data_IF_985610879392
#
_entry.id   IF_985610879392
#
_cell.length_a   1.000
_cell.length_b   1.000
_cell.length_c   1.000
_cell.angle_alpha   90.00
_cell.angle_beta   90.00
_cell.angle_gamma   90.00
#
_symmetry.space_group_name_H-M   'P 1'
#
loop_
_entity.id
_entity.type
_entity.pdbx_description
1 polymer ?
#
# COMPACT_ATOMS: atom_id res chain seq x y z
N UNK A 1 46.35 13.99 50.71
CA UNK A 1 45.31 14.45 50.71
C UNK A 1 44.80 14.03 49.24
N UNK A 2 43.92 13.08 49.25
CA UNK A 2 43.47 13.00 47.95
C UNK A 2 42.00 12.48 48.12
N UNK A 3 40.86 13.09 47.49
CA UNK A 3 39.84 12.92 46.79
C UNK A 3 39.40 13.33 45.64
N UNK A 4 39.95 12.58 44.56
CA UNK A 4 39.16 13.18 43.25
C UNK A 4 37.58 12.56 43.19
N UNK A 5 36.58 13.67 42.79
CA UNK A 5 35.80 13.36 42.85
C UNK A 5 35.35 12.65 41.25
N UNK A 6 34.81 11.57 41.14
CA UNK A 6 34.19 10.79 40.13
C UNK A 6 32.94 11.32 39.99
N UNK A 7 32.42 11.32 38.88
CA UNK A 7 31.56 11.81 38.18
C UNK A 7 30.18 10.56 37.69
N UNK A 8 29.17 10.46 38.21
CA UNK A 8 28.32 9.85 37.46
C UNK A 8 27.12 10.71 36.75
N UNK A 9 27.07 10.73 35.43
CA UNK A 9 26.19 11.26 34.96
C UNK A 9 25.71 10.16 34.30
N UNK A 10 24.33 9.40 34.90
CA UNK A 10 23.37 8.46 34.14
C UNK A 10 22.38 9.41 33.01
N UNK A 11 22.72 9.22 32.06
CA UNK A 11 21.60 9.23 30.87
C UNK A 11 21.27 8.25 30.63
N UNK A 12 20.41 7.77 31.10
CA UNK A 12 19.40 6.54 30.88
C UNK A 12 18.80 6.69 30.05
N UNK A 13 19.06 6.52 28.53
CA UNK A 13 17.90 7.19 27.12
C UNK A 13 18.08 5.82 26.47
N UNK A 14 16.26 5.05 26.36
CA UNK A 14 16.20 3.91 25.91
C UNK A 14 15.90 4.70 24.39
N UNK A 15 16.25 4.63 23.21
CA UNK A 15 15.64 4.70 22.34
C UNK A 15 14.50 3.21 22.09
N UNK A 16 13.40 4.17 21.84
CA UNK A 16 12.25 2.93 21.13
C UNK A 16 11.76 3.52 20.09
N UNK A 17 11.90 2.48 18.87
CA UNK A 17 11.79 2.60 17.58
C UNK A 17 10.63 2.12 17.68
N UNK A 18 9.69 1.24 17.97
CA UNK A 18 8.43 0.83 17.92
C UNK A 18 7.62 0.09 18.90
N UNK A 19 6.57 0.47 19.05
CA UNK A 19 5.76 -0.25 20.60
C UNK A 19 4.55 -0.15 20.22
N UNK A 20 4.02 -1.34 20.84
CA UNK A 20 2.27 -1.76 20.56
C UNK A 20 1.72 -1.39 21.79
N UNK A 21 0.73 -0.34 21.91
CA UNK A 21 -0.06 -0.09 22.90
C UNK A 21 -1.43 -1.30 22.71
N UNK A 22 -2.04 -2.00 23.52
CA UNK A 22 -3.62 -2.80 23.84
C UNK A 22 -4.34 -2.02 24.26
N UNK A 23 -5.45 -1.46 24.50
CA UNK A 23 -6.71 -0.82 25.25
C UNK A 23 -7.75 -1.91 25.48
N UNK A 24 -7.68 -1.64 26.91
CA UNK A 24 -9.05 -2.76 27.30
C UNK A 24 -10.30 -2.33 26.09
N UNK A 25 -10.67 -1.72 25.91
CA UNK A 25 -12.02 -1.53 24.21
C UNK A 25 -11.36 -2.17 23.18
N UNK A 26 -10.36 -3.07 22.93
CA UNK A 26 -9.87 -3.85 21.73
C UNK A 26 -9.01 -3.43 20.76
N UNK A 27 -9.08 -1.96 20.88
CA UNK A 27 -8.12 -1.12 20.30
C UNK A 27 -6.93 -1.46 20.41
N UNK A 28 -5.82 -1.44 19.38
CA UNK A 28 -4.90 -1.43 19.24
C UNK A 28 -4.03 -1.06 18.34
N UNK A 29 -2.55 0.09 18.91
CA UNK A 29 -2.07 1.07 18.00
C UNK A 29 -0.51 0.87 18.38
N UNK A 30 0.17 0.26 17.03
CA UNK A 30 1.45 0.55 16.74
C UNK A 30 1.73 1.95 16.54
N UNK A 31 2.63 2.24 17.25
CA UNK A 31 3.80 3.79 17.26
C UNK A 31 4.89 3.28 16.68
N UNK A 32 5.61 4.01 15.58
CA UNK A 32 6.39 3.99 15.01
C UNK A 32 7.23 5.34 15.40
N UNK A 33 8.70 5.06 16.34
CA UNK A 33 9.31 6.28 16.83
C UNK A 33 10.16 7.10 15.44
N UNK A 34 10.13 8.47 15.77
CA UNK A 34 10.11 9.46 16.73
C UNK A 34 8.40 9.65 16.91
N UNK A 35 7.75 9.56 17.99
CA UNK A 35 6.40 10.15 17.70
C UNK A 35 5.95 10.39 19.15
N UNK A 36 5.49 11.66 19.17
CA UNK A 36 4.52 12.43 20.01
C UNK A 36 3.43 12.15 19.91
N UNK A 37 2.78 11.43 20.85
CA UNK A 37 1.77 11.13 21.14
C UNK A 37 0.94 10.48 22.67
N UNK A 38 -0.36 11.32 22.87
CA UNK A 38 -0.90 11.38 23.84
C UNK A 38 -1.93 10.32 24.12
N UNK A 39 -2.62 9.60 24.68
CA UNK A 39 -3.05 8.33 24.84
C UNK A 39 -4.31 8.82 25.75
N UNK A 40 -5.44 8.39 25.31
CA UNK A 40 -6.95 8.60 26.53
C UNK A 40 -7.77 7.17 26.27
N UNK A 41 -8.31 7.01 26.65
CA UNK A 41 -9.35 6.02 26.55
C UNK A 41 -10.24 5.48 25.35
N UNK A 42 -10.65 6.43 24.72
CA UNK A 42 -10.98 6.45 23.33
C UNK A 42 -10.82 6.88 22.41
N UNK A 43 -9.95 7.74 22.05
CA UNK A 43 -9.00 8.32 21.39
C UNK A 43 -7.49 8.90 21.80
N UNK A 44 -6.89 9.40 20.64
CA UNK A 44 -5.65 9.53 21.11
C UNK A 44 -5.10 10.94 20.23
N UNK A 45 -4.47 11.77 20.54
CA UNK A 45 -3.90 13.46 20.19
C UNK A 45 -2.00 12.37 19.24
N UNK A 46 -2.08 12.68 18.20
CA UNK A 46 -0.82 12.77 17.08
C UNK A 46 -0.45 13.58 17.09
N UNK A 47 0.87 14.29 17.79
CA UNK A 47 0.98 15.69 17.02
C UNK A 47 2.62 15.55 16.80
N UNK A 48 3.05 14.06 16.38
CA UNK A 48 4.25 13.99 15.36
C UNK A 48 4.48 12.97 15.08
N UNK A 49 4.73 11.71 14.38
CA UNK A 49 4.94 10.83 14.29
C UNK A 49 4.28 9.84 13.30
N UNK A 50 4.27 8.54 13.41
CA UNK A 50 3.41 7.41 12.91
C UNK A 50 2.93 6.22 13.96
N UNK A 51 1.41 6.26 13.64
CA UNK A 51 0.85 4.70 14.47
C UNK A 51 -0.35 4.35 13.12
N UNK A 52 -0.43 2.91 13.59
CA UNK A 52 -1.16 1.76 12.94
C UNK A 52 -2.23 1.29 13.87
N UNK A 53 -3.46 1.78 13.50
CA UNK A 53 -4.66 1.11 14.33
C UNK A 53 -5.38 0.59 13.74
N UNK A 54 -5.15 -0.87 14.41
CA UNK A 54 -6.45 -1.60 14.66
C UNK A 54 -7.71 -2.02 15.29
N UNK A 55 -8.17 -1.61 15.36
CA UNK A 55 -9.78 -2.08 15.73
C UNK A 55 -10.37 -3.36 15.91
N UNK A 56 -10.92 -3.90 16.95
CA UNK A 56 -11.01 -5.20 17.05
C UNK A 56 -12.95 -4.97 16.92
N UNK A 57 -14.05 -5.97 16.41
CA UNK A 57 -15.24 -5.31 15.93
C UNK A 57 -15.91 -5.49 17.21
N UNK A 58 -16.38 -4.70 17.25
CA UNK A 58 -17.62 -3.73 18.90
C UNK A 58 -16.90 -3.05 19.68
N UNK A 59 -15.51 -2.84 19.36
CA UNK A 59 -14.82 -1.32 19.88
C UNK A 59 -14.61 -0.15 18.91
N UNK A 60 -15.59 -0.47 17.67
CA UNK A 60 -15.57 0.85 17.16
C UNK A 60 -15.99 2.12 17.40
N UNK A 61 -15.67 3.44 16.78
CA UNK A 61 -15.50 4.82 17.25
C UNK A 61 -14.17 5.84 18.05
N UNK A 62 -13.40 5.00 17.76
CA UNK A 62 -12.41 5.32 18.31
C UNK A 62 -11.90 6.27 17.55
N UNK A 63 -11.09 7.29 17.89
CA UNK A 63 -10.66 8.72 17.20
C UNK A 63 -9.23 8.91 17.30
N UNK A 64 -8.45 9.24 16.33
CA UNK A 64 -7.16 10.40 16.21
C UNK A 64 -7.46 11.30 15.96
N UNK A 65 -6.80 12.20 17.09
CA UNK A 65 -6.84 13.99 16.34
C UNK A 65 -5.33 14.10 16.51
N UNK A 66 -4.98 14.45 15.05
CA UNK A 66 -3.89 15.61 14.75
C UNK A 66 -4.10 16.92 14.34
N UNK A 67 -2.84 17.62 14.17
CA UNK A 67 -3.31 19.22 14.49
C UNK A 67 -4.20 19.94 12.98
N UNK A 68 -4.83 19.12 12.12
CA UNK A 68 -5.23 19.13 10.93
C UNK A 68 -6.75 18.68 10.88
N UNK A 69 -6.99 17.46 11.38
CA UNK A 69 -8.02 16.51 10.85
C UNK A 69 -7.97 15.86 12.50
N UNK A 70 -9.42 15.63 12.35
CA UNK A 70 -9.99 14.44 13.03
C UNK A 70 -10.32 12.46 12.65
N UNK A 71 -9.50 11.76 12.54
CA UNK A 71 -10.31 10.62 12.06
C UNK A 71 -10.68 9.73 12.88
N UNK A 72 -11.79 9.37 12.16
CA UNK A 72 -12.44 8.42 13.30
C UNK A 72 -13.02 6.98 12.71
N UNK A 73 -12.83 6.13 13.24
CA UNK A 73 -12.85 4.10 13.29
C UNK A 73 -14.13 4.10 13.22
N UNK A 74 -14.54 3.28 12.00
CA UNK A 74 -15.89 2.92 12.06
C UNK A 74 -15.86 1.01 11.45
N UNK A 75 -14.69 0.64 12.41
CA UNK A 75 -14.33 -0.70 12.62
C UNK A 75 -13.17 -1.63 11.64
N UNK A 76 -11.68 -0.54 11.52
CA UNK A 76 -11.25 -1.14 10.90
C UNK A 76 -9.67 -1.10 10.67
N UNK A 77 -8.58 -1.33 10.05
CA UNK A 77 -7.13 -0.87 10.26
C UNK A 77 -7.04 0.37 9.29
N UNK A 78 -6.22 0.94 9.96
CA UNK A 78 -5.65 2.46 9.63
C UNK A 78 -4.51 2.42 10.09
N UNK A 79 -3.37 3.66 9.14
CA UNK A 79 -2.89 4.21 9.13
C UNK A 79 -2.74 5.94 9.32
N UNK A 80 -1.95 6.49 10.18
CA UNK A 80 -2.05 8.13 10.28
C UNK A 80 -0.24 8.62 10.69
N UNK A 81 -0.18 9.17 9.92
CA UNK A 81 1.26 10.02 9.66
C UNK A 81 0.96 11.36 10.58
N UNK A 82 2.22 12.16 11.02
CA UNK A 82 2.33 13.41 11.09
C UNK A 82 3.73 13.87 11.28
N UNK A 83 4.08 14.66 9.49
CA UNK A 83 5.56 14.80 9.88
C UNK A 83 6.12 16.31 10.33
N UNK A 84 7.48 16.36 9.79
CA UNK A 84 8.07 17.51 10.82
C UNK A 84 7.98 18.77 10.33
N UNK A 85 6.88 18.90 9.20
CA UNK A 85 6.70 19.89 8.58
C UNK A 85 5.13 19.90 8.57
N UNK A 86 4.47 18.87 9.27
CA UNK A 86 3.06 19.46 9.62
C UNK A 86 1.83 18.80 8.52
N UNK A 87 2.68 17.98 7.68
CA UNK A 87 1.92 17.37 6.56
C UNK A 87 1.28 16.18 7.30
N UNK A 88 0.03 15.59 7.08
CA UNK A 88 -0.21 14.40 7.47
C UNK A 88 -1.19 13.48 6.60
N UNK A 89 -0.90 12.13 7.04
CA UNK A 89 -1.42 11.15 5.61
C UNK A 89 -2.38 9.83 6.37
N UNK A 90 -3.35 9.62 5.85
CA UNK A 90 -4.13 8.60 6.65
C UNK A 90 -4.17 7.77 5.11
N UNK A 91 -4.38 6.90 5.87
CA UNK A 91 -4.58 4.90 4.61
C UNK A 91 -4.96 4.53 5.45
N UNK A 92 -6.53 3.61 4.51
CA UNK A 92 -7.42 3.06 4.84
C UNK A 92 -7.06 1.58 4.69
N UNK A 93 -6.26 0.22 5.56
CA UNK A 93 -5.99 -0.94 4.64
C UNK A 93 -7.52 -2.12 5.16
N UNK A 94 -8.20 -1.76 5.85
CA UNK A 94 -9.52 -2.38 6.08
C UNK A 94 -10.42 -2.13 6.53
N UNK A 95 -11.98 -1.62 6.53
CA UNK A 95 -12.76 -1.51 6.44
C UNK A 95 -13.12 0.03 5.87
N UNK A 96 -13.73 1.13 7.33
CA UNK A 96 -13.93 2.33 6.75
C UNK A 96 -13.38 3.31 7.36
N UNK A 97 -12.91 4.67 7.25
CA UNK A 97 -12.57 5.64 8.31
C UNK A 97 -12.79 7.07 8.00
N UNK A 98 -13.70 7.55 8.63
CA UNK A 98 -14.29 9.12 8.83
C UNK A 98 -13.12 10.08 8.55
N UNK A 99 -12.74 11.15 7.72
CA UNK A 99 -11.88 12.42 8.24
C UNK A 99 -12.41 13.69 8.47
N UNK A 100 -12.69 14.20 8.91
CA UNK A 100 -13.06 15.34 9.37
C UNK A 100 -11.54 16.76 9.52
N UNK A 101 -11.77 17.63 8.26
CA UNK A 101 -10.55 18.42 8.86
C UNK A 101 -11.31 19.96 8.71
N UNK A 102 -11.18 21.18 9.30
CA UNK A 102 -11.03 22.83 9.23
C UNK A 102 -12.04 22.77 8.46
N UNK A 103 -11.64 22.65 7.00
CA UNK A 103 -11.67 23.05 5.57
C UNK A 103 -13.03 22.18 5.02
N UNK A 104 -12.74 20.59 5.16
CA UNK A 104 -14.15 19.85 5.14
C UNK A 104 -15.82 20.06 5.43
N UNK A 105 -16.71 19.90 4.58
CA UNK A 105 -17.95 20.62 4.45
C UNK A 105 -18.53 19.11 5.41
N UNK A 106 -17.76 18.80 6.59
CA UNK A 106 -18.23 17.63 6.45
C UNK A 106 -17.51 16.57 6.50
N UNK A 107 -17.75 15.17 6.98
CA UNK A 107 -16.74 14.26 7.85
C UNK A 107 -16.87 13.09 5.87
N UNK A 108 -15.23 13.08 5.77
CA UNK A 108 -15.57 12.40 4.14
C UNK A 108 -15.02 10.85 4.66
N UNK A 109 -15.75 9.81 4.41
CA UNK A 109 -15.53 8.40 4.29
C UNK A 109 -13.84 7.96 3.12
N UNK A 110 -13.77 7.14 3.95
CA UNK A 110 -12.56 6.44 3.11
C UNK A 110 -12.48 4.95 3.81
N UNK A 111 -12.78 4.34 2.43
CA UNK A 111 -13.13 2.83 2.45
C UNK A 111 -11.49 1.96 1.74
N UNK A 112 -11.47 1.11 2.24
CA UNK A 112 -10.13 -0.01 1.59
C UNK A 112 -9.52 0.57 0.55
N UNK A 113 -7.90 0.98 0.58
CA UNK A 113 -7.55 1.14 -0.77
C UNK A 113 -7.45 2.77 -0.80
N UNK A 114 -8.54 3.84 0.17
CA UNK A 114 -8.42 4.83 0.38
C UNK A 114 -7.17 5.46 1.17
N UNK A 115 -6.99 7.32 0.61
CA UNK A 115 -6.02 7.70 1.79
C UNK A 115 -6.12 9.13 1.42
N UNK A 116 -5.32 9.96 1.98
CA UNK A 116 -5.25 11.46 1.92
C UNK A 116 -3.95 11.72 2.56
N UNK A 117 -3.35 12.99 1.84
CA UNK A 117 -2.82 14.02 3.03
C UNK A 117 -3.33 14.90 3.13
N UNK A 118 -3.23 15.71 4.29
CA UNK A 118 -3.97 16.81 5.16
C UNK A 118 -2.59 18.01 5.44
N UNK A 119 -2.78 18.80 4.33
CA UNK A 119 -1.47 19.63 4.45
C UNK A 119 -1.63 20.93 5.23
N UNK A 120 -1.26 21.33 5.80
CA UNK A 120 -0.89 22.71 6.89
C UNK A 120 -1.73 23.59 6.57
N UNK A 121 -2.94 23.94 5.80
CA UNK A 121 -3.52 24.58 5.37
C UNK A 121 -5.13 23.50 5.98
N UNK A 122 -5.22 22.08 6.79
CA UNK A 122 -6.16 21.58 6.14
C UNK A 122 -7.05 21.12 4.75
N UNK A 123 -6.07 21.36 3.91
CA UNK A 123 -6.51 20.96 2.39
C UNK A 123 -6.43 19.34 2.11
N UNK A 124 -7.51 19.32 1.96
CA UNK A 124 -7.07 17.12 1.35
C UNK A 124 -6.33 16.95 0.10
N UNK A 125 -5.55 16.14 -0.11
CA UNK A 125 -4.95 15.62 -1.36
C UNK A 125 -4.93 14.48 -1.27
N UNK A 126 -4.97 14.17 -2.41
CA UNK A 126 -4.93 12.70 -2.72
C UNK A 126 -3.58 11.88 -2.07
N UNK A 127 -3.29 10.31 -1.38
CA UNK A 127 -2.17 9.83 -1.12
C UNK A 127 -1.60 8.90 -2.23
N UNK A 128 -1.02 9.36 -3.34
CA UNK A 128 -0.75 8.20 -4.12
C UNK A 128 -0.13 7.23 -3.96
N UNK A 129 0.74 7.21 -3.06
CA UNK A 129 1.45 6.14 -2.40
C UNK A 129 1.80 5.51 -1.17
N UNK A 130 0.95 4.40 -0.60
CA UNK A 130 2.12 4.07 0.65
C UNK A 130 2.73 2.71 0.83
N UNK A 131 4.11 3.09 1.12
CA UNK A 131 5.08 1.84 1.22
C UNK A 131 5.28 1.57 2.63
N UNK A 132 6.53 0.67 2.90
CA UNK A 132 7.14 -0.08 4.32
C UNK A 132 7.40 1.74 5.51
N UNK A 133 7.51 2.68 4.55
CA UNK A 133 8.51 3.91 5.09
C UNK A 133 7.03 5.10 5.22
N UNK A 134 5.97 4.33 5.06
CA UNK A 134 4.73 5.13 5.48
C UNK A 134 3.97 5.29 6.59
N UNK A 135 3.91 4.44 7.32
CA UNK A 135 3.26 4.42 8.43
C UNK A 135 4.30 3.53 9.53
N UNK A 136 5.00 2.26 8.94
CA UNK A 136 5.88 1.20 9.68
C UNK A 136 7.06 2.15 10.06
N UNK A 137 7.48 1.26 11.14
CA UNK A 137 8.83 1.48 11.44
C UNK A 137 9.90 0.66 10.41
N UNK A 138 10.89 1.33 9.47
CA UNK A 138 12.24 0.44 9.32
C UNK A 138 13.13 0.24 10.26
N UNK A 139 13.91 -0.63 10.46
CA UNK A 139 15.38 -0.53 10.72
C UNK A 139 15.87 -0.26 9.56
N UNK A 140 16.88 0.93 9.64
CA UNK A 140 17.63 1.23 8.56
C UNK A 140 17.82 0.21 7.52
N UNK A 141 17.01 0.12 6.36
CA UNK A 141 16.51 -1.35 5.33
C UNK A 141 18.08 -1.06 4.75
N UNK A 142 18.54 -2.27 4.62
CA UNK A 142 20.22 -2.82 4.09
C UNK A 142 19.84 -2.57 2.60
N UNK A 143 18.15 -2.47 2.05
CA UNK A 143 18.16 -2.39 0.69
C UNK A 143 16.95 -1.43 0.79
N UNK A 144 17.55 0.13 0.04
CA UNK A 144 16.75 0.98 -0.48
C UNK A 144 15.68 0.74 -1.48
N UNK A 145 14.17 1.83 -1.17
CA UNK A 145 13.56 1.48 -2.31
C UNK A 145 13.84 1.34 -3.85
N UNK A 146 13.57 0.53 -4.39
CA UNK A 146 13.58 0.62 -5.80
C UNK A 146 13.06 1.54 -6.52
N UNK A 147 11.45 1.66 -6.13
CA UNK A 147 10.11 2.13 -6.66
C UNK A 147 10.23 3.34 -5.50
N UNK A 148 10.33 4.84 -6.09
CA UNK A 148 10.44 5.88 -4.92
C UNK A 148 9.17 6.60 -5.15
N UNK A 149 8.27 6.51 -6.73
CA UNK A 149 6.75 7.02 -6.64
C UNK A 149 5.93 6.51 -7.52
N UNK A 150 5.07 6.31 -7.28
CA UNK A 150 3.73 6.11 -8.41
C UNK A 150 2.50 6.68 -8.37
N UNK A 151 2.25 7.53 -9.38
CA UNK A 151 1.05 8.61 -10.03
C UNK A 151 0.65 8.34 -11.22
N UNK A 152 -0.47 8.75 -11.33
CA UNK A 152 -1.80 8.54 -12.57
C UNK A 152 -1.70 9.84 -12.92
N UNK A 153 -2.50 9.80 -13.72
CA UNK A 153 -3.79 11.17 -14.60
C UNK A 153 -4.85 11.70 -13.99
N UNK A 154 -4.90 10.31 -13.03
CA UNK A 154 -6.91 10.19 -12.31
C UNK A 154 -7.16 11.49 -11.73
N UNK A 155 -8.12 11.95 -11.82
CA UNK A 155 -7.99 13.21 -10.67
C UNK A 155 -8.61 13.26 -9.33
N UNK A 156 -8.17 14.11 -8.71
CA UNK A 156 -7.85 13.88 -6.98
C UNK A 156 -9.17 14.06 -6.38
N UNK A 157 -10.48 14.74 -6.96
CA UNK A 157 -12.01 15.08 -6.61
C UNK A 157 -12.61 13.67 -7.34
N UNK A 158 -12.12 12.54 -8.22
CA UNK A 158 -12.96 11.46 -8.43
C UNK A 158 -12.54 10.78 -7.86
N UNK A 159 -10.88 10.06 -7.20
CA UNK A 159 -10.64 8.77 -6.66
C UNK A 159 -9.83 9.20 -5.69
N UNK A 160 -9.58 8.54 -4.38
CA UNK A 160 -8.47 8.38 -3.38
C UNK A 160 -8.17 7.27 -3.20
N UNK A 161 -8.04 6.27 -4.34
CA UNK A 161 -7.36 5.14 -4.07
C UNK A 161 -5.40 5.28 -3.97
N UNK A 162 -4.90 4.56 -3.12
CA UNK A 162 -3.41 4.59 -3.31
C UNK A 162 -3.12 3.21 -4.27
N UNK A 163 -1.81 3.23 -4.72
CA UNK A 163 -0.93 2.53 -4.83
C UNK A 163 -0.58 1.85 -3.36
N UNK A 164 0.12 0.84 -3.41
CA UNK A 164 0.84 -0.13 -2.30
C UNK A 164 2.04 -0.60 -3.01
N UNK A 165 3.31 0.15 -2.35
CA UNK A 165 4.52 -0.66 -2.85
C UNK A 165 4.63 -1.73 -1.75
N UNK A 166 5.04 -2.91 -2.68
CA UNK A 166 5.61 -4.11 -1.39
C UNK A 166 6.12 -4.75 -1.38
N UNK A 167 7.28 -5.12 -1.13
CA UNK A 167 9.33 -5.87 -1.12
C UNK A 167 8.61 -6.92 -0.83
N UNK A 168 8.97 -8.11 -1.86
CA UNK A 168 8.74 -9.29 -1.79
C UNK A 168 6.90 -9.66 -1.33
N UNK A 169 6.62 -8.82 -2.74
CA UNK A 169 5.09 -8.78 -2.99
C UNK A 169 4.46 -9.85 -3.86
N UNK A 170 5.32 -10.50 -4.58
CA UNK A 170 5.07 -11.83 -5.03
C UNK A 170 5.05 -13.64 -4.44
N UNK A 171 4.15 -13.76 -3.74
CA UNK A 171 4.30 -14.80 -2.85
C UNK A 171 2.62 -15.71 -3.11
N UNK A 172 2.83 -16.76 -2.62
CA UNK A 172 1.68 -17.93 -3.18
C UNK A 172 0.66 -17.36 -1.39
N UNK A 173 -0.96 -16.88 -2.16
CA UNK A 173 -2.13 -16.17 -1.46
C UNK A 173 -1.88 -14.68 -1.24
N UNK A 174 -0.71 -14.17 -1.93
CA UNK A 174 -0.27 -12.38 -1.88
C UNK A 174 -1.54 -11.94 -2.56
N UNK A 175 -1.80 -11.06 -1.96
CA UNK A 175 -3.22 -9.88 -2.54
C UNK A 175 -2.56 -8.74 -3.26
N UNK A 176 -3.69 -8.71 -4.73
CA UNK A 176 -3.17 -8.71 -5.60
C UNK A 176 -3.18 -6.77 -5.59
N UNK A 177 -4.85 -6.64 -5.47
CA UNK A 177 -5.13 -5.11 -5.67
C UNK A 177 -5.47 -4.78 -3.85
N UNK A 178 -5.08 -3.53 -4.13
CA UNK A 178 -5.53 -2.65 -2.68
C UNK A 178 -7.18 -2.60 -2.45
N UNK A 179 -7.83 -2.44 -3.51
CA UNK A 179 -9.19 -2.24 -3.18
C UNK A 179 -9.73 -4.08 -3.64
N UNK A 180 -9.07 -4.93 -3.82
CA UNK A 180 -10.49 -6.52 -4.06
C UNK A 180 -8.92 -7.50 -3.67
N UNK A 181 -9.62 -8.50 -2.82
CA UNK A 181 -9.13 -9.38 -2.22
C UNK A 181 -8.59 -10.59 -3.37
N UNK A 182 -8.10 -10.21 -4.25
CA UNK A 182 -7.51 -11.28 -5.43
C UNK A 182 -6.35 -11.96 -5.04
N UNK A 183 -6.12 -12.70 -5.41
CA UNK A 183 -4.05 -13.27 -4.70
C UNK A 183 -3.41 -13.72 -5.70
N UNK A 184 -2.07 -13.75 -5.80
CA UNK A 184 -1.71 -14.43 -6.74
C UNK A 184 -1.04 -16.03 -6.25
N UNK A 185 -1.44 -16.66 -7.33
CA UNK A 185 -1.07 -18.07 -6.89
C UNK A 185 -0.36 -19.07 -8.22
N UNK A 186 0.77 -19.93 -7.90
CA UNK A 186 1.09 -20.42 -8.68
C UNK A 186 -0.02 -21.33 -9.60
N UNK A 187 0.56 -21.55 -10.95
CA UNK A 187 -0.81 -22.20 -11.89
C UNK A 187 -0.29 -24.03 -11.48
N UNK A 188 -1.38 -24.67 -11.75
CA UNK A 188 -1.27 -25.84 -11.05
C UNK A 188 -0.37 -26.66 -11.69
N UNK A 189 0.38 -27.21 -10.68
CA UNK A 189 1.15 -28.14 -10.99
C UNK A 189 2.97 -26.98 -11.28
N UNK A 190 2.60 -26.10 -11.18
CA UNK A 190 4.02 -25.45 -11.19
C UNK A 190 4.38 -24.53 -9.78
N UNK A 191 5.58 -23.45 -9.51
CA UNK A 191 5.88 -22.96 -8.60
C UNK A 191 5.72 -21.10 -9.40
N UNK A 192 5.62 -20.23 -8.41
CA UNK A 192 5.65 -19.08 -8.66
C UNK A 192 7.49 -18.81 -9.32
N UNK A 193 7.16 -17.71 -10.45
CA UNK A 193 8.46 -17.87 -11.04
C UNK A 193 10.05 -17.05 -10.30
N UNK A 194 10.44 -17.99 -9.84
CA UNK A 194 11.46 -17.73 -8.91
C UNK A 194 12.59 -16.13 -9.12
N UNK A 195 12.14 -15.66 -10.17
CA UNK A 195 12.88 -14.44 -10.92
C UNK A 195 12.37 -13.03 -10.45
N UNK A 196 10.94 -13.36 -9.96
CA UNK A 196 9.98 -12.60 -9.41
C UNK A 196 10.25 -12.54 -7.36
N UNK A 197 11.30 -13.44 -7.00
CA UNK A 197 10.96 -13.14 -5.85
C UNK A 197 12.42 -11.73 -5.72
N UNK A 198 12.35 -11.45 -4.36
CA UNK A 198 13.21 -10.11 -3.87
C UNK A 198 12.77 -8.77 -5.16
N UNK A 199 11.60 -8.88 -5.49
CA UNK A 199 11.00 -7.98 -5.92
C UNK A 199 10.54 -6.64 -5.03
N UNK A 200 9.92 -5.36 -5.66
CA UNK A 200 8.84 -4.97 -5.21
C UNK A 200 7.40 -4.68 -6.31
N UNK A 201 6.52 -4.94 -5.79
CA UNK A 201 5.39 -5.20 -6.25
C UNK A 201 4.79 -4.05 -6.12
N UNK A 202 4.35 -3.29 -6.98
CA UNK A 202 2.78 -2.23 -7.40
C UNK A 202 1.71 -2.85 -7.04
N UNK A 203 1.14 -3.00 -6.16
CA UNK A 203 -0.03 -3.13 -6.12
C UNK A 203 -0.86 -2.11 -6.22
N UNK A 204 -1.39 -2.35 -7.27
CA UNK A 204 -2.54 -1.62 -8.08
C UNK A 204 -4.15 -1.13 -7.58
N UNK A 205 -4.94 -1.01 -7.71
CA UNK A 205 -5.89 -0.67 -7.49
C UNK A 205 -7.01 -1.03 -9.13
N UNK A 206 -7.96 -1.87 -8.83
CA UNK A 206 -8.93 -2.49 -10.10
C UNK A 206 -9.42 -1.66 -10.58
N UNK A 207 -10.60 -0.75 -9.63
CA UNK A 207 -11.37 0.14 -9.86
C UNK A 207 -11.48 1.09 -11.52
N UNK A 208 -10.07 1.62 -11.73
CA UNK A 208 -9.59 2.27 -12.91
C UNK A 208 -9.31 1.43 -14.11
N UNK A 209 -9.19 -0.07 -14.23
CA UNK A 209 -9.35 -1.14 -15.11
C UNK A 209 -10.22 0.11 -16.87
N UNK A 210 -11.34 0.45 -16.96
CA UNK A 210 -12.01 0.94 -17.37
C UNK A 210 -11.82 2.43 -18.16
N UNK A 211 -10.66 2.86 -17.44
CA UNK A 211 -10.25 4.03 -18.46
C UNK A 211 -9.40 4.31 -19.37
N UNK A 212 -9.80 4.35 -20.49
CA UNK A 212 -9.08 4.61 -21.78
C UNK A 212 -8.41 5.26 -21.78
N UNK A 213 -8.00 6.71 -20.93
CA UNK A 213 -6.98 7.54 -21.17
C UNK A 213 -6.22 7.26 -19.41
N UNK A 214 -6.47 6.87 -19.25
CA UNK A 214 -5.60 6.04 -17.91
C UNK A 214 -3.62 6.03 -18.25
N UNK A 215 -2.91 6.56 -17.57
CA UNK A 215 -1.58 6.70 -17.64
C UNK A 215 -0.84 6.71 -16.14
N UNK A 216 -0.76 5.48 -16.06
CA UNK A 216 0.45 5.76 -14.62
C UNK A 216 2.13 5.90 -15.09
N UNK A 217 2.72 6.41 -14.16
CA UNK A 217 3.96 7.01 -13.96
C UNK A 217 4.84 6.27 -12.57
N UNK A 218 6.03 5.10 -12.85
CA UNK A 218 6.38 4.97 -11.99
C UNK A 218 7.74 5.58 -11.71
N UNK A 219 8.38 6.15 -11.01
CA UNK A 219 9.76 6.31 -10.58
C UNK A 219 10.45 5.59 -10.22
N UNK A 220 11.75 5.26 -10.28
CA UNK A 220 12.84 4.22 -10.29
C UNK A 220 14.06 4.73 -9.60
N UNK A 221 14.80 4.61 -8.75
CA UNK A 221 15.79 5.00 -7.95
C UNK A 221 16.84 4.53 -8.99
N UNK A 222 17.11 3.86 -9.45
CA UNK A 222 17.92 2.57 -10.30
C UNK A 222 17.56 2.22 -11.79
N UNK A 223 17.89 1.54 -12.45
CA UNK A 223 17.93 0.55 -13.14
C UNK A 223 17.60 -0.64 -12.68
N UNK A 224 16.58 -1.16 -13.22
CA UNK A 224 15.79 -2.86 -13.22
C UNK A 224 14.82 -3.13 -14.33
N UNK A 225 15.32 -4.23 -13.76
CA UNK A 225 14.01 -5.41 -14.53
C UNK A 225 12.36 -5.00 -14.00
N UNK A 226 11.55 -4.52 -15.24
CA UNK A 226 10.50 -4.42 -15.02
C UNK A 226 9.71 -5.57 -15.65
N UNK A 227 8.44 -5.63 -14.86
CA UNK A 227 7.55 -6.99 -15.29
C UNK A 227 6.25 -6.31 -15.30
N UNK A 228 5.04 -6.28 -16.43
CA UNK A 228 4.20 -6.62 -15.83
C UNK A 228 3.47 -7.61 -15.85
N UNK A 229 2.47 -7.58 -15.26
CA UNK A 229 1.79 -9.20 -15.08
C UNK A 229 -0.18 -8.48 -15.91
N UNK A 230 -0.42 -9.51 -16.53
CA UNK A 230 -1.48 -8.94 -17.27
C UNK A 230 -2.47 -9.78 -17.83
N UNK A 231 -3.76 -9.21 -17.76
CA UNK A 231 -4.74 -10.60 -17.95
C UNK A 231 -4.78 -10.67 -19.10
N UNK A 232 -4.26 -12.27 -19.15
CA UNK A 232 -4.54 -12.83 -20.20
C UNK A 232 -6.10 -12.81 -21.47
N UNK A 233 -6.77 -12.76 -20.85
CA UNK A 233 -8.07 -12.52 -21.47
C UNK A 233 -8.02 -11.44 -22.34
N UNK A 234 -7.23 -10.38 -22.05
CA UNK A 234 -7.54 -9.16 -23.01
C UNK A 234 -6.35 -9.34 -24.37
N UNK A 235 -6.48 -8.54 -25.07
CA UNK A 235 -5.53 -8.29 -25.88
C UNK A 235 -4.36 -7.43 -25.72
N UNK A 236 -2.87 -7.51 -25.50
CA UNK A 236 -2.26 -6.26 -25.24
C UNK A 236 -2.15 -5.39 -25.61
N UNK A 237 -2.03 -4.25 -25.07
CA UNK A 237 -1.97 -2.97 -25.65
C UNK A 237 -0.95 -2.51 -26.76
N UNK A 238 -0.81 -1.55 -27.15
CA UNK A 238 0.43 -1.84 -28.34
C UNK A 238 1.63 -1.03 -27.34
N UNK A 239 1.55 0.08 -25.97
CA UNK A 239 2.54 0.05 -25.49
C UNK A 239 3.26 -1.00 -24.99
N UNK A 240 2.35 -1.97 -24.55
CA UNK A 240 2.89 -3.15 -23.78
C UNK A 240 3.72 -4.09 -24.57
N UNK A 241 3.17 -4.41 -25.88
CA UNK A 241 3.54 -5.48 -26.50
C UNK A 241 4.29 -4.75 -27.71
N UNK A 242 4.37 -3.74 -27.68
CA UNK A 242 6.18 -3.04 -28.23
C UNK A 242 7.46 -2.25 -27.52
N UNK A 243 7.13 -2.37 -26.26
CA UNK A 243 8.22 -1.97 -24.97
C UNK A 243 8.90 -3.06 -24.54
N UNK A 244 7.56 -4.50 -24.10
CA UNK A 244 8.26 -5.79 -23.16
C UNK A 244 8.11 -6.72 -24.33
N UNK A 245 9.09 -7.52 -23.90
CA UNK A 245 9.12 -9.03 -23.99
C UNK A 245 7.75 -10.16 -23.40
N UNK A 246 7.26 -10.50 -23.88
CA UNK A 246 6.32 -11.54 -23.26
C UNK A 246 6.96 -13.32 -22.72
N UNK A 247 6.78 -12.92 -21.68
CA UNK A 247 7.62 -14.40 -21.16
C UNK A 247 6.81 -15.45 -21.40
N UNK A 248 7.23 -16.63 -21.39
CA UNK A 248 5.94 -18.20 -21.37
C UNK A 248 5.86 -18.27 -20.58
N UNK A 249 6.08 -18.41 -19.09
CA UNK A 249 5.06 -18.66 -17.68
C UNK A 249 4.09 -17.57 -17.88
N UNK A 250 3.26 -18.38 -17.06
CA UNK A 250 1.62 -17.56 -16.39
C UNK A 250 1.96 -17.44 -14.92
N UNK A 251 1.17 -16.30 -14.23
CA UNK A 251 0.96 -16.33 -12.85
C UNK A 251 -0.52 -16.54 -12.56
N UNK A 252 -0.53 -17.42 -11.73
CA UNK A 252 -2.40 -17.48 -11.46
C UNK A 252 -3.19 -16.48 -10.46
N UNK A 253 -3.86 -16.35 -10.95
CA UNK A 253 -4.94 -15.29 -10.02
C UNK A 253 -6.58 -16.47 -9.46
N UNK A 254 -6.21 -16.23 -8.68
CA UNK A 254 -7.20 -16.25 -7.28
C UNK A 254 -8.37 -15.22 -7.03
N UNK A 255 -9.56 -15.33 -7.85
CA UNK A 255 -10.72 -14.32 -7.78
C UNK A 255 -11.83 -15.12 -6.75
N UNK A 256 -11.88 -13.53 -6.01
CA UNK A 256 -13.43 -13.79 -5.21
C UNK A 256 -14.37 -13.78 -6.07
N UNK A 257 -15.09 -14.82 -6.46
CA UNK A 257 -16.54 -14.97 -6.51
C UNK A 257 -17.14 -14.62 -5.48
N UNK A 258 -18.46 -13.39 -6.05
CA UNK A 258 -19.36 -13.18 -5.13
C UNK A 258 -20.31 -14.07 -5.68
N UNK A 259 -20.74 -15.04 -4.74
CA UNK A 259 -22.01 -15.82 -5.13
C UNK A 259 -23.63 -15.47 -4.70
N UNK A 260 -24.63 -16.16 -5.04
CA UNK A 260 -25.91 -16.04 -4.78
C UNK A 260 -25.90 -16.20 -2.68
N UNK A 261 -25.40 -16.59 -2.24
CA UNK A 261 -25.30 -17.09 -1.19
C UNK A 261 -24.06 -16.26 -0.31
N UNK A 262 -23.57 -15.54 -0.70
CA UNK A 262 -22.26 -14.94 0.14
C UNK A 262 -20.79 -14.77 -0.81
N UNK A 263 -19.99 -14.07 -0.47
CA UNK A 263 -18.83 -14.27 -1.20
C UNK A 263 -18.34 -15.53 -1.11
N UNK A 264 -17.65 -16.32 -2.01
CA UNK A 264 -16.98 -17.54 -2.25
C UNK A 264 -15.84 -17.16 -1.64
N UNK A 265 -14.73 -18.18 -0.66
CA UNK A 265 -14.03 -17.86 -0.40
C UNK A 265 -12.67 -18.38 -1.06
N UNK A 266 -11.43 -17.49 -0.99
CA UNK A 266 -10.20 -17.68 -2.19
C UNK A 266 -9.51 -19.06 -1.04
N UNK A 267 -9.06 -20.01 -2.12
CA UNK A 267 -8.34 -20.99 -1.46
C UNK A 267 -7.35 -20.83 -1.49
N UNK A 268 -6.10 -21.49 -0.64
CA UNK A 268 -5.11 -21.76 0.11
C UNK A 268 -4.43 -22.40 -0.46
N UNK A 269 -3.34 -21.91 -1.07
CA UNK A 269 -1.84 -22.50 -1.73
C UNK A 269 -1.74 -22.61 -3.37
N UNK A 270 -0.52 -22.74 -3.82
CA UNK A 270 -0.59 -22.75 -5.35
C UNK A 270 -1.49 -23.84 -5.98
N UNK A 271 -1.71 -23.52 -7.07
CA UNK A 271 -2.41 -24.02 -8.25
C UNK A 271 -3.74 -24.34 -7.54
N UNK A 272 -4.77 -23.78 -6.57
CA UNK A 272 -5.73 -23.72 -5.91
C UNK A 272 -6.77 -22.49 -6.26
N UNK A 273 -7.78 -22.79 -6.60
CA UNK A 273 -8.73 -21.82 -7.35
C UNK A 273 -8.30 -20.92 -8.35
N UNK A 274 -7.70 -21.21 -9.58
CA UNK A 274 -7.02 -20.30 -10.45
C UNK A 274 -8.21 -19.93 -11.56
N UNK A 275 -8.95 -19.10 -11.54
CA UNK A 275 -9.95 -18.63 -11.75
C UNK A 275 -9.08 -18.06 -13.46
N UNK A 276 -8.28 -17.59 -13.18
CA UNK A 276 -7.88 -16.56 -14.29
C UNK A 276 -6.52 -16.27 -14.23
N UNK A 277 -5.67 -16.08 -15.35
CA UNK A 277 -3.84 -15.91 -15.23
C UNK A 277 -3.47 -14.81 -16.00
N UNK A 278 -2.39 -14.12 -15.25
CA UNK A 278 -2.10 -13.17 -15.87
C UNK A 278 -0.79 -13.62 -16.46
N UNK A 279 -0.39 -13.10 -18.15
CA UNK A 279 0.24 -13.18 -18.38
C UNK A 279 1.54 -12.34 -18.29
N UNK A 280 3.13 -12.65 -18.36
CA UNK A 280 4.09 -12.05 -17.54
C UNK A 280 4.85 -11.31 -18.86
N UNK A 281 5.21 -10.20 -18.56
CA UNK A 281 5.80 -9.10 -19.58
C UNK A 281 6.78 -8.06 -19.22
N UNK A 282 7.89 -8.35 -20.13
CA UNK A 282 9.59 -7.69 -19.07
C UNK A 282 10.11 -7.29 -20.20
N UNK A 283 10.25 -5.67 -19.33
CA UNK A 283 11.82 -5.14 -20.06
C UNK A 283 12.69 -4.48 -18.94
N UNK A 284 13.98 -4.08 -19.70
CA UNK A 284 14.92 -3.47 -18.85
C UNK A 284 14.60 -1.72 -19.30
N UNK A 285 14.53 -1.00 -17.64
CA UNK A 285 14.43 -0.02 -17.73
C UNK A 285 15.72 0.93 -16.69
N UNK A 286 15.75 1.97 -17.54
CA UNK A 286 17.37 2.58 -16.53
C UNK A 286 16.27 3.81 -15.35
N UNK A 287 17.01 4.05 -14.99
CA UNK A 287 16.76 4.95 -13.30
C UNK A 287 16.13 6.65 -13.85
N UNK A 288 15.03 6.79 -13.31
CA UNK A 288 13.87 7.44 -13.54
C UNK A 288 12.51 7.18 -14.18
N UNK A 289 11.73 8.31 -14.39
CA UNK A 289 10.41 7.93 -14.76
C UNK A 289 10.07 6.86 -16.40
N UNK A 290 8.80 5.92 -15.57
CA UNK A 290 8.49 5.18 -16.79
C UNK A 290 7.09 5.26 -16.70
N UNK A 291 6.73 5.30 -18.02
CA UNK A 291 5.24 5.40 -17.99
C UNK A 291 4.39 4.10 -18.53
N UNK A 292 3.38 3.84 -18.49
CA UNK A 292 2.40 2.63 -18.91
C UNK A 292 1.39 3.10 -19.15
N UNK A 293 0.86 2.75 -20.00
CA UNK A 293 -0.70 3.22 -20.51
C UNK A 293 -1.57 2.53 -19.77
N UNK A 294 -3.26 2.65 -20.34
CA UNK A 294 -4.17 1.95 -20.18
C UNK A 294 -4.49 0.38 -20.47
N UNK A 295 -4.96 -0.12 -19.67
CA UNK A 295 -5.28 -1.81 -19.82
C UNK A 295 -5.86 -2.10 -21.31
N UNK A 296 -5.68 -1.30 -22.44
CA UNK A 296 -6.60 -1.78 -24.20
C UNK A 296 -7.63 -2.03 -23.49
N UNK A 297 -8.47 -1.54 -24.63
CA UNK A 297 -9.90 -1.49 -25.17
C UNK A 297 -10.52 -2.92 -24.71
N UNK A 298 -11.68 -3.01 -23.88
CA UNK A 298 -12.19 -4.64 -23.62
C UNK A 298 -13.83 -4.25 -23.49
N UNK A 299 -14.64 -4.69 -23.87
CA UNK A 299 -15.59 -4.96 -23.47
C UNK A 299 -16.52 -5.55 -22.22
N UNK A 300 -15.65 -6.09 -21.71
CA UNK A 300 -15.65 -7.26 -20.99
C UNK A 300 -15.73 -6.36 -19.55
N UNK A 301 -16.73 -6.60 -18.39
CA UNK A 301 -16.48 -6.08 -17.30
C UNK A 301 -15.52 -6.70 -15.75
N UNK A 302 -15.48 -8.12 -16.54
CA UNK A 302 -14.17 -9.35 -15.87
C UNK A 302 -13.22 -9.38 -15.78
N UNK A 303 -12.42 -7.49 -16.65
CA UNK A 303 -11.15 -7.62 -16.82
C UNK A 303 -10.57 -7.15 -15.47
N UNK A 304 -9.54 -7.55 -15.44
CA UNK A 304 -8.37 -7.14 -14.37
C UNK A 304 -7.27 -6.16 -14.60
N UNK A 305 -7.30 -5.36 -13.53
CA UNK A 305 -5.88 -4.03 -14.25
C UNK A 305 -4.91 -5.01 -13.62
N UNK A 306 -3.90 -4.34 -14.53
CA UNK A 306 -2.41 -4.87 -14.59
C UNK A 306 -1.57 -4.31 -13.36
N UNK A 307 -0.69 -5.16 -12.81
CA UNK A 307 -0.08 -5.19 -12.05
C UNK A 307 1.68 -4.80 -12.16
N UNK A 308 2.08 -4.33 -11.39
CA UNK A 308 3.59 -4.28 -12.02
C UNK A 308 4.81 -4.29 -10.92
N UNK A 309 5.69 -4.78 -11.52
CA UNK A 309 6.79 -5.50 -10.79
C UNK A 309 8.04 -5.09 -10.95
N UNK A 310 9.06 -4.66 -10.04
CA UNK A 310 10.12 -3.72 -10.10
C UNK A 310 11.13 -5.18 -9.55
N UNK A 311 12.39 -5.70 -10.33
CA UNK A 311 13.43 -5.68 -9.52
C UNK A 311 14.32 -5.23 -10.26
N UNK A 312 15.56 -5.41 -9.28
CA UNK A 312 16.92 -4.46 -9.32
C UNK A 312 18.03 -5.59 -9.88
N UNK A 313 18.61 -4.62 -11.75
CA UNK A 313 19.58 -5.63 -12.16
C UNK A 313 20.81 -5.57 -11.03
N UNK A 314 21.10 -6.70 -11.00
CA UNK A 314 22.22 -7.58 -10.70
C UNK A 314 23.35 -6.70 -11.24
N UNK A 315 24.64 -5.89 -10.78
CA UNK A 315 25.64 -5.55 -11.43
C UNK A 315 26.31 -6.89 -12.05
N UNK A 316 26.38 -7.61 -13.49
CA UNK A 316 27.77 -8.39 -13.38
C UNK A 316 28.94 -8.01 -13.43
#
# INVERSE_FOLDING_TARGET
MREAGVRELELNYLTVHSAQVVFDSGVAIQVTGPTTLELHEQHCLLTEGKVRVRVSPGAEGFQIHTPKSLVTDYGTEFGVSVDQTGEEKVAVFEGEVGINTEESNGEILMSIGQGVTVNKNGELNRLYVVDDHTFDYQEFSKHPPLITSVVDNVRSDELYDFYRIIRNGIQEDSRIYVDRVHEFNSVENSTLPEYLNDSELVMTYNDDKIDDMYEMTLTLDRPAELYVLFDRRLQPPGWLSGQFEKLPELIGVDEETVTATGHQRLAKGGGRSIDNRFTIWKTRVDAGDFRLGNNGSSQSLEKLMYVVVAKETQMN
#
